data_IF_163125430945
#
_entry.id   IF_163125430945
#
_cell.length_a   1.000
_cell.length_b   1.000
_cell.length_c   1.000
_cell.angle_alpha   90.00
_cell.angle_beta   90.00
_cell.angle_gamma   90.00
#
_symmetry.space_group_name_H-M   'P 1'
#
loop_
_entity.id
_entity.type
_entity.pdbx_description
1 polymer ?
#
# COMPACT_ATOMS: atom_id res chain seq x y z
N UNK A 1 2.33 5.52 11.51
CA UNK A 1 1.13 5.21 12.00
C UNK A 1 0.14 5.94 11.17
N UNK A 2 -0.26 7.36 11.10
CA UNK A 2 -1.36 7.94 10.01
C UNK A 2 -0.94 7.56 8.61
N UNK A 3 0.16 7.67 7.76
CA UNK A 3 -0.01 6.99 6.42
C UNK A 3 -0.93 5.73 6.45
N UNK A 4 -0.50 4.84 7.13
CA UNK A 4 -0.93 3.51 7.42
C UNK A 4 -1.97 3.43 7.84
N UNK A 5 -2.91 4.12 8.15
CA UNK A 5 -4.25 4.21 8.20
C UNK A 5 -4.91 4.57 7.25
N UNK A 6 -4.24 5.42 6.85
CA UNK A 6 -4.67 5.87 5.45
C UNK A 6 -5.03 4.88 4.27
N UNK A 7 -3.79 4.32 4.53
CA UNK A 7 -3.68 3.30 3.42
C UNK A 7 -4.77 1.85 3.60
N UNK A 8 -4.89 1.48 4.96
CA UNK A 8 -6.02 0.99 5.31
C UNK A 8 -6.90 0.63 4.96
N UNK A 9 -7.93 2.26 5.20
CA UNK A 9 -9.02 2.89 4.75
C UNK A 9 -9.03 2.79 3.13
N UNK A 10 -8.00 3.21 2.56
CA UNK A 10 -8.29 3.34 1.01
C UNK A 10 -8.21 1.88 0.37
N UNK A 11 -7.62 1.07 0.89
CA UNK A 11 -7.73 -0.13 0.77
C UNK A 11 -8.85 -1.06 0.91
N UNK A 12 -9.05 -0.81 2.04
CA UNK A 12 -10.27 -2.30 2.66
C UNK A 12 -11.75 -0.85 1.36
N UNK A 13 -11.97 -0.12 1.37
CA UNK A 13 -13.05 0.59 0.69
C UNK A 13 -12.51 0.66 -0.72
N UNK A 14 -11.16 0.23 -1.66
CA UNK A 14 -10.97 -0.05 -2.49
C UNK A 14 -12.14 -1.30 -2.94
N UNK A 15 -11.58 -2.54 -1.91
CA UNK A 15 -11.87 -3.85 -1.95
C UNK A 15 -12.99 -4.37 -2.05
N UNK A 16 -13.72 -3.39 -0.88
CA UNK A 16 -15.83 -2.83 -1.01
C UNK A 16 -15.77 -3.08 -2.43
N UNK A 17 -15.54 -1.71 -2.97
CA UNK A 17 -15.78 -1.21 -4.03
C UNK A 17 -15.81 -1.81 -5.29
N UNK A 18 -14.95 -2.49 -5.45
CA UNK A 18 -14.46 -2.75 -6.91
C UNK A 18 -15.26 -3.76 -7.40
N UNK A 19 -15.57 -3.68 -8.53
CA UNK A 19 -16.57 -4.26 -8.74
C UNK A 19 -15.97 -5.05 -10.65
N UNK A 20 -16.30 -6.47 -11.14
CA UNK A 20 -15.88 -6.53 -12.34
C UNK A 20 -14.70 -7.37 -12.80
N UNK A 21 -13.77 -7.75 -13.78
CA UNK A 21 -13.13 -8.46 -14.53
C UNK A 21 -12.06 -9.05 -13.90
N UNK A 22 -11.18 -8.23 -12.68
CA UNK A 22 -10.33 -8.44 -11.86
C UNK A 22 -10.35 -9.26 -10.74
N UNK A 23 -11.87 -9.25 -10.23
CA UNK A 23 -12.38 -9.60 -9.21
C UNK A 23 -12.00 -10.05 -7.88
N UNK A 24 -12.21 -11.34 -7.69
CA UNK A 24 -11.96 -11.95 -6.04
C UNK A 24 -10.06 -12.53 -5.84
N UNK A 25 -8.91 -11.81 -6.82
CA UNK A 25 -7.96 -12.51 -6.61
C UNK A 25 -7.36 -11.00 -5.88
N UNK A 26 -7.64 -10.00 -6.74
CA UNK A 26 -7.40 -8.66 -6.36
C UNK A 26 -8.13 -8.00 -5.25
N UNK A 27 -9.59 -8.36 -5.26
CA UNK A 27 -10.38 -7.75 -4.10
C UNK A 27 -9.75 -8.95 -2.65
N UNK A 28 -8.90 -9.96 -2.82
CA UNK A 28 -8.73 -10.13 -1.83
C UNK A 28 -7.66 -10.02 -1.09
N UNK A 29 -6.43 -9.76 -2.46
CA UNK A 29 -5.05 -9.18 -2.06
C UNK A 29 -5.45 -7.76 -1.45
N UNK A 30 -6.01 -7.01 -2.22
CA UNK A 30 -6.33 -5.50 -1.12
C UNK A 30 -7.38 -5.47 0.19
N UNK A 31 -7.63 -6.97 1.14
CA UNK A 31 -8.47 -7.05 1.82
C UNK A 31 -7.28 -7.45 2.51
N UNK A 32 -6.27 -8.48 2.54
CA UNK A 32 -5.13 -8.50 3.05
C UNK A 32 -4.60 -7.47 3.57
N UNK A 33 -3.80 -6.93 2.42
CA UNK A 33 -2.80 -5.69 2.61
C UNK A 33 -3.52 -4.54 3.57
N UNK A 34 -5.23 -4.55 3.32
CA UNK A 34 -5.67 -3.43 4.46
C UNK A 34 -5.58 -4.26 5.93
N UNK A 35 -5.53 -4.92 6.16
CA UNK A 35 -5.27 -5.78 7.10
C UNK A 35 -4.05 -6.04 8.23
N UNK A 36 -3.12 -6.14 7.22
CA UNK A 36 -1.88 -5.65 7.60
C UNK A 36 -1.47 -4.24 7.67
N UNK A 37 -1.73 -3.57 7.08
CA UNK A 37 -1.98 -2.40 7.03
C UNK A 37 -2.28 -1.85 8.66
N UNK A 38 -3.37 -2.02 9.37
CA UNK A 38 -3.75 -1.78 10.40
C UNK A 38 -3.28 -2.56 11.48
N UNK A 39 -2.60 -3.67 11.15
CA UNK A 39 -1.43 -4.00 11.68
C UNK A 39 0.10 -3.66 12.27
N UNK A 40 0.38 -2.82 11.14
CA UNK A 40 1.02 -1.42 11.39
C UNK A 40 1.39 -0.52 11.89
N UNK A 41 0.19 0.51 11.69
CA UNK A 41 -0.47 1.03 12.41
C UNK A 41 -0.55 0.71 14.13
N UNK A 42 -0.93 -0.47 14.80
CA UNK A 42 -0.83 -1.06 15.65
C UNK A 42 0.00 -1.43 16.41
N UNK A 43 1.48 -2.12 15.87
CA UNK A 43 2.73 -1.36 15.79
C UNK A 43 3.51 -0.50 16.38
N UNK A 44 3.46 0.33 14.85
CA UNK A 44 3.77 2.18 15.36
C UNK A 44 3.22 2.26 16.26
N UNK A 45 1.88 2.21 16.64
CA UNK A 45 1.31 3.22 17.86
C UNK A 45 1.93 2.55 19.29
N UNK A 46 2.32 1.46 19.26
CA UNK A 46 2.94 0.91 20.90
C UNK A 46 4.23 1.40 20.83
N UNK A 47 4.81 1.46 19.42
CA UNK A 47 6.45 1.96 19.72
C UNK A 47 6.65 3.74 20.06
N UNK A 48 5.11 4.28 20.13
CA UNK A 48 5.06 5.52 20.16
C UNK A 48 4.66 5.71 21.51
N UNK A 49 3.73 4.68 22.23
CA UNK A 49 3.92 4.76 23.39
C UNK A 49 5.16 4.35 24.41
N UNK A 50 5.66 3.39 24.06
CA UNK A 50 7.10 2.77 24.39
C UNK A 50 8.13 3.97 24.57
N UNK A 51 8.16 4.92 23.82
CA UNK A 51 9.16 6.06 23.83
C UNK A 51 8.16 7.63 24.41
N UNK A 52 7.45 6.81 24.78
CA UNK A 52 6.70 8.29 25.96
C UNK A 52 5.85 8.96 25.06
N UNK A 53 5.76 9.28 24.06
CA UNK A 53 4.93 9.69 22.88
C UNK A 53 3.32 9.45 23.17
N UNK A 54 2.54 10.22 22.47
CA UNK A 54 1.27 10.09 22.14
C UNK A 54 0.84 9.75 21.05
N UNK A 55 -0.02 8.46 20.47
CA UNK A 55 0.14 7.98 19.19
C UNK A 55 -1.27 9.32 18.97
N UNK A 56 -1.68 10.08 17.84
CA UNK A 56 -2.74 10.31 17.29
C UNK A 56 -3.97 9.59 17.24
N UNK A 57 -5.25 10.19 17.98
CA UNK A 57 -6.02 9.62 17.93
C UNK A 57 -7.68 9.83 17.38
N UNK A 58 -7.69 11.27 17.12
CA UNK A 58 -8.46 11.97 16.80
C UNK A 58 -8.17 11.89 14.84
N UNK A 59 -9.30 11.00 14.17
CA UNK A 59 -9.19 11.00 12.29
C UNK A 59 -9.40 12.17 12.03
N UNK A 60 -9.78 13.10 12.37
CA UNK A 60 -9.65 14.73 12.08
C UNK A 60 -8.00 15.18 11.52
N UNK A 61 -7.24 14.40 12.27
CA UNK A 61 -6.03 14.78 12.47
C UNK A 61 -5.03 13.51 11.04
N UNK A 62 -5.86 13.31 10.74
CA UNK A 62 -4.57 12.49 9.82
C UNK A 62 -4.33 12.91 8.64
N UNK A 63 -4.86 13.58 7.85
CA UNK A 63 -4.57 14.02 6.73
C UNK A 63 -3.68 15.29 7.09
N UNK A 64 -3.33 15.80 8.02
CA UNK A 64 -2.21 17.18 8.66
C UNK A 64 -0.99 16.55 9.25
N UNK A 65 -1.47 15.22 9.04
CA UNK A 65 0.11 14.49 9.82
C UNK A 65 0.90 13.49 9.51
N UNK A 66 0.54 13.12 8.21
CA UNK A 66 1.41 12.12 7.28
C UNK A 66 1.81 12.37 6.51
N UNK A 67 2.11 13.99 6.15
CA UNK A 67 3.34 14.00 5.07
C UNK A 67 2.98 13.77 4.12
N UNK A 68 2.61 12.34 3.53
CA UNK A 68 1.83 11.91 2.31
C UNK A 68 1.18 12.59 1.96
N UNK A 69 0.90 12.54 0.58
CA UNK A 69 -0.28 12.61 -0.45
C UNK A 69 -1.68 11.56 -0.13
N UNK A 70 -2.84 11.97 0.12
CA UNK A 70 -3.88 11.20 0.70
C UNK A 70 -4.04 10.77 -0.66
N UNK A 71 -4.38 9.28 -0.70
CA UNK A 71 -5.26 8.34 -1.94
C UNK A 71 -5.96 8.08 -1.85
N UNK A 72 -6.84 9.17 -2.19
CA UNK A 72 -8.54 8.65 -2.14
C UNK A 72 -8.76 7.37 -3.15
N UNK A 73 -9.56 6.69 -1.98
CA UNK A 73 -10.11 5.75 -3.33
C UNK A 73 -10.97 5.77 -4.68
N UNK A 74 -10.76 5.54 -5.88
CA UNK A 74 -11.72 6.08 -7.09
C UNK A 74 -13.02 5.91 -7.11
N UNK A 75 -14.04 6.95 -7.37
CA UNK A 75 -14.98 6.73 -7.48
C UNK A 75 -15.60 5.72 -8.92
N UNK A 76 -14.87 5.54 -9.77
CA UNK A 76 -15.05 4.64 -10.87
C UNK A 76 -14.09 3.52 -10.23
N UNK A 77 -14.66 2.99 -9.78
CA UNK A 77 -14.50 1.20 -9.20
C UNK A 77 -14.64 0.09 -10.11
N UNK A 78 -14.47 0.36 -11.63
CA UNK A 78 -14.52 -0.55 -12.89
C UNK A 78 -13.01 -0.51 -13.40
N UNK A 79 -12.18 0.41 -13.07
CA UNK A 79 -11.28 0.90 -13.64
C UNK A 79 -10.04 0.52 -12.65
N UNK A 80 -9.88 -1.60 -12.81
CA UNK A 80 -9.16 -1.81 -11.57
C UNK A 80 -7.58 -1.87 -11.72
N UNK A 81 -7.58 -1.51 -13.16
CA UNK A 81 -5.81 -1.04 -13.73
C UNK A 81 -5.60 0.37 -13.36
N UNK A 82 -6.79 1.58 -13.28
CA UNK A 82 -5.99 2.61 -12.16
C UNK A 82 -5.78 2.24 -10.55
N UNK A 83 -6.72 1.27 -10.26
CA UNK A 83 -6.90 1.38 -9.06
C UNK A 83 -5.61 0.89 -8.87
N UNK A 84 -4.61 -0.39 -8.89
CA UNK A 84 -3.77 -1.00 -9.24
C UNK A 84 -2.34 -0.07 -9.14
N UNK A 85 -2.57 0.93 -10.19
CA UNK A 85 -1.57 1.84 -10.57
C UNK A 85 -1.65 2.68 -9.08
N UNK A 86 -2.53 3.21 -8.49
CA UNK A 86 -2.84 4.02 -7.46
C UNK A 86 -1.97 3.53 -6.10
N UNK A 87 -2.63 2.27 -6.29
CA UNK A 87 -1.54 1.47 -5.16
C UNK A 87 -0.27 1.46 -4.61
N UNK A 88 0.73 0.86 -5.88
CA UNK A 88 1.56 1.21 -6.46
C UNK A 88 2.39 2.36 -5.97
N UNK A 89 1.58 3.41 -6.41
CA UNK A 89 2.21 4.58 -5.82
C UNK A 89 2.05 5.21 -4.58
N UNK A 90 0.96 4.48 -3.94
CA UNK A 90 1.06 4.17 -2.43
C UNK A 90 2.34 3.85 -1.78
N UNK A 91 2.48 2.25 -2.52
CA UNK A 91 3.70 1.49 -1.88
C UNK A 91 4.77 2.19 -1.84
N UNK A 92 4.88 2.86 -2.71
CA UNK A 92 6.23 3.89 -3.60
C UNK A 92 6.62 4.71 -2.22
N UNK A 93 5.42 4.98 -1.93
CA UNK A 93 5.47 6.78 -0.75
C UNK A 93 5.93 5.79 0.80
N UNK A 94 5.26 4.97 1.23
CA UNK A 94 5.62 4.29 2.04
C UNK A 94 7.17 3.59 2.13
N UNK A 95 7.51 3.00 1.16
CA UNK A 95 9.17 2.77 0.86
C UNK A 95 10.01 3.82 1.32
N UNK A 96 9.36 5.18 0.28
CA UNK A 96 10.24 6.39 0.57
C UNK A 96 10.19 6.32 1.93
N UNK A 97 9.09 6.59 2.93
CA UNK A 97 8.96 6.97 4.00
C UNK A 97 9.58 6.03 4.93
N UNK A 98 9.53 4.91 5.01
CA UNK A 98 10.44 3.67 5.72
C UNK A 98 11.96 4.10 5.29
N UNK A 99 12.26 4.07 4.44
CA UNK A 99 13.70 4.57 4.12
C UNK A 99 14.52 5.57 4.97
N UNK A 100 13.84 6.81 4.79
CA UNK A 100 14.29 7.89 5.98
C UNK A 100 14.25 6.95 7.21
N UNK A 101 12.77 6.48 8.07
CA UNK A 101 12.61 6.45 9.31
C UNK A 101 13.97 5.31 9.39
N UNK A 102 14.33 4.72 8.72
CA UNK A 102 16.06 3.58 8.79
C UNK A 102 17.12 4.02 8.60
N UNK A 103 16.98 5.43 8.26
CA UNK A 103 18.34 6.23 8.74
C UNK A 103 18.05 6.81 8.90
N UNK A 104 17.15 7.20 10.03
CA UNK A 104 17.22 8.03 11.49
C UNK A 104 17.32 7.16 12.39
N UNK A 105 17.08 5.91 12.39
CA UNK A 105 16.75 4.84 14.01
C UNK A 105 18.48 4.30 13.79
N UNK A 106 19.60 3.99 12.79
CA UNK A 106 20.22 3.24 12.19
C UNK A 106 21.29 3.68 13.51
N UNK A 107 21.79 2.48 14.25
CA UNK A 107 22.64 3.13 15.43
C UNK A 107 22.66 3.78 16.64
N UNK A 108 20.99 4.18 16.18
CA UNK A 108 20.50 4.98 17.64
C UNK A 108 19.72 4.23 18.46
N UNK A 109 18.79 4.00 17.39
CA UNK A 109 17.74 3.17 18.39
C UNK A 109 17.63 1.86 17.29
N UNK A 110 17.75 0.55 18.02
CA UNK A 110 18.07 -0.31 17.20
C UNK A 110 16.46 -1.11 17.11
N UNK A 111 15.27 -0.86 18.33
CA UNK A 111 14.47 -1.26 18.73
C UNK A 111 13.51 -0.70 17.47
N UNK A 112 13.48 0.77 17.17
CA UNK A 112 12.69 1.09 16.17
C UNK A 112 13.25 1.23 14.86
N UNK A 113 14.49 0.78 14.61
CA UNK A 113 15.58 0.34 13.68
C UNK A 113 14.62 -0.77 12.80
N UNK A 114 14.55 -1.73 13.79
CA UNK A 114 14.23 -3.36 13.71
C UNK A 114 13.00 -3.08 12.99
N UNK A 115 11.24 -2.39 14.06
CA UNK A 115 10.76 -2.24 13.42
C UNK A 115 10.44 -1.82 12.21
N UNK A 116 10.95 -0.78 12.00
CA UNK A 116 10.53 0.03 10.49
C UNK A 116 10.83 -0.84 9.34
N UNK A 117 12.52 -1.44 9.95
CA UNK A 117 13.11 -2.62 8.78
C UNK A 117 11.79 -3.49 8.44
N UNK A 118 11.14 -3.97 9.14
CA UNK A 118 10.68 -5.07 8.67
C UNK A 118 9.25 -4.70 7.80
N UNK A 119 8.59 -3.20 8.24
CA UNK A 119 7.71 -2.56 7.87
C UNK A 119 8.20 -2.33 6.43
N UNK A 120 9.19 -2.02 6.22
CA UNK A 120 10.03 -1.71 4.83
C UNK A 120 9.79 -2.94 3.85
N UNK A 121 10.06 -4.35 4.33
CA UNK A 121 10.48 -5.22 3.91
C UNK A 121 8.64 -5.98 3.27
N UNK A 122 7.82 -5.52 4.32
CA UNK A 122 5.98 -5.68 3.65
C UNK A 122 6.14 -4.61 2.55
N UNK A 123 6.42 -3.81 2.68
CA UNK A 123 5.56 -2.45 1.40
C UNK A 123 6.52 -3.11 0.40
N UNK A 124 7.79 -3.27 0.23
CA UNK A 124 8.18 -3.65 -0.62
C UNK A 124 7.81 -5.06 -1.21
N UNK A 125 7.41 -5.99 -0.66
CA UNK A 125 6.58 -7.49 -0.68
C UNK A 125 5.14 -6.88 -2.05
N UNK A 126 4.49 -6.02 -1.32
CA UNK A 126 3.56 -5.23 -1.51
C UNK A 126 3.36 -4.35 -3.42
N UNK A 127 4.70 -3.29 -3.38
CA UNK A 127 4.84 -3.35 -4.51
C UNK A 127 5.06 -4.19 -5.72
N UNK A 128 5.93 -5.19 -5.50
CA UNK A 128 6.61 -6.00 -6.11
C UNK A 128 5.22 -7.10 -6.52
N UNK A 129 4.34 -7.45 -6.08
CA UNK A 129 3.06 -8.05 -6.52
C UNK A 129 2.89 -7.09 -7.44
N UNK A 130 2.13 -6.34 -6.98
CA UNK A 130 0.89 -5.21 -7.79
C UNK A 130 1.70 -5.11 -9.30
N UNK A 131 3.41 -4.77 -9.49
CA UNK A 131 4.26 -4.59 -10.34
C UNK A 131 3.94 -5.36 -11.06
N UNK A 132 3.99 -7.58 -10.59
CA UNK A 132 4.05 -8.23 -11.42
C UNK A 132 2.46 -8.37 -11.96
N UNK A 133 1.79 -8.33 -11.06
CA UNK A 133 -0.12 -7.53 -11.67
C UNK A 133 -0.12 -7.24 -12.57
N UNK A 134 0.75 -6.05 -12.98
CA UNK A 134 0.83 -5.14 -14.13
C UNK A 134 1.59 -5.92 -15.29
N UNK A 135 2.78 -5.81 -15.11
CA UNK A 135 3.58 -6.46 -15.36
C UNK A 135 2.85 -8.25 -16.73
N UNK A 136 2.20 -9.12 -15.81
CA UNK A 136 1.36 -10.06 -16.73
C UNK A 136 0.34 -9.80 -17.61
N UNK A 137 0.07 -8.72 -17.40
CA UNK A 137 -1.28 -8.05 -18.37
C UNK A 137 -0.85 -7.57 -19.26
N UNK A 138 0.30 -6.79 -19.48
CA UNK A 138 1.19 -6.08 -20.39
C UNK A 138 1.48 -7.69 -21.77
N UNK A 139 2.04 -8.72 -21.23
CA UNK A 139 2.46 -9.51 -21.83
C UNK A 139 1.48 -10.59 -22.44
N UNK A 140 0.79 -10.80 -21.70
CA UNK A 140 -1.06 -11.23 -22.23
C UNK A 140 -1.85 -10.52 -23.33
N UNK A 141 -1.64 -9.07 -23.21
CA UNK A 141 -2.33 -7.94 -24.24
C UNK A 141 -1.53 -8.08 -25.31
N UNK A 142 -0.13 -8.36 -25.41
CA UNK A 142 0.79 -8.27 -26.39
C UNK A 142 1.42 -10.05 -27.65
N UNK A 143 0.25 -10.53 -26.96
CA UNK A 143 0.73 -12.10 -27.37
C UNK A 143 -0.92 -12.13 -28.12
N UNK A 144 -1.98 -11.98 -27.73
CA UNK A 144 -3.35 -11.24 -28.53
C UNK A 144 -3.02 -10.97 -29.75
N UNK A 145 -2.47 -9.49 -29.67
CA UNK A 145 -2.07 -8.64 -30.68
C UNK A 145 -1.49 -9.17 -31.85
N UNK A 146 -0.42 -10.12 -31.35
CA UNK A 146 0.53 -10.60 -32.13
C UNK A 146 0.22 -11.75 -33.58
N UNK A 147 -1.20 -11.96 -32.33
CA UNK A 147 -2.10 -13.41 -33.10
C UNK A 147 -2.97 -13.19 -34.08
N UNK A 148 -3.28 -11.55 -33.54
CA UNK A 148 -4.37 -11.23 -34.94
C UNK A 148 -3.77 -10.52 -36.13
N UNK A 149 -2.30 -10.08 -36.06
CA UNK A 149 -2.08 -9.20 -37.23
C UNK A 149 -1.37 -11.33 -37.98
N UNK A 150 -1.47 -12.38 -37.92
CA UNK A 150 -0.74 -13.13 -38.24
C UNK A 150 -2.01 -14.34 -38.95
N UNK A 151 -3.35 -13.66 -39.08
CA UNK A 151 -4.19 -14.14 -39.47
C UNK A 151 -5.05 -13.38 -40.30
N UNK A 152 -4.32 -12.55 -41.40
CA UNK A 152 -5.10 -11.19 -42.19
C UNK A 152 -3.87 -11.60 -43.18
#
# INVERSE_FOLDING_TARGET
>A
MLGTLQVFYSLWITAIVAEGFHGEELIEHFKTDALEELGHAEKLANRILELGGSPVVDPGDWAAGTGNAWVAPRKDFRDADRMVADQIKSEAAAIRHYNNMTKMTFGKDPVTYNLVTGLLADEVEHEEFLENLVGSKGRARGTKASRAKKTR
#
